data_IF_365496701694
#
_entry.id   IF_365496701694
#
_cell.length_a   1.000
_cell.length_b   1.000
_cell.length_c   1.000
_cell.angle_alpha   90.00
_cell.angle_beta   90.00
_cell.angle_gamma   90.00
#
_symmetry.space_group_name_H-M   'P 1'
#
loop_
_entity.id
_entity.type
_entity.pdbx_description
1 polymer ?
#
# COMPACT_ATOMS: atom_id res chain seq x y z
N UNK A 1 -7.55 -21.62 -4.12
CA UNK A 1 -7.35 -20.24 -3.75
C UNK A 1 -7.09 -19.43 -4.62
N UNK A 2 -7.51 -18.23 -4.42
CA UNK A 2 -7.28 -17.11 -5.16
C UNK A 2 -6.22 -16.41 -4.96
N UNK A 3 -5.72 -16.37 -6.25
CA UNK A 3 -4.18 -15.64 -5.97
C UNK A 3 -4.45 -13.86 -5.81
N UNK A 4 -4.36 -13.32 -4.64
CA UNK A 4 -4.21 -11.80 -4.19
C UNK A 4 -2.91 -11.10 -4.89
N UNK A 5 -2.84 -10.79 -5.80
CA UNK A 5 -1.94 -9.80 -6.49
C UNK A 5 -1.91 -7.73 -5.69
N UNK A 6 -0.96 -7.36 -4.98
CA UNK A 6 -0.86 -6.17 -4.69
C UNK A 6 0.31 -5.42 -5.24
N UNK A 7 -0.10 -3.87 -5.25
CA UNK A 7 0.93 -3.61 -6.17
C UNK A 7 1.77 -2.56 -4.95
N UNK A 8 2.97 -2.65 -5.21
CA UNK A 8 3.68 -2.21 -4.53
C UNK A 8 5.17 -1.16 -4.79
N UNK A 9 5.34 0.05 -4.34
CA UNK A 9 6.64 0.70 -4.34
C UNK A 9 7.59 0.93 -3.23
N UNK A 10 8.94 1.05 -3.26
CA UNK A 10 9.58 0.86 -2.49
C UNK A 10 10.17 2.19 -2.49
N UNK A 11 10.24 3.16 -1.56
CA UNK A 11 11.07 4.56 -1.58
C UNK A 11 11.99 4.81 -0.54
N UNK A 12 13.06 5.29 -0.76
CA UNK A 12 14.22 6.20 0.11
C UNK A 12 13.97 7.16 0.47
N UNK A 13 13.06 7.32 1.58
CA UNK A 13 12.55 8.58 2.75
C UNK A 13 13.81 9.69 3.13
N UNK A 14 13.71 10.61 3.68
CA UNK A 14 14.70 11.90 3.86
C UNK A 14 15.96 11.95 3.19
N UNK A 15 15.77 11.70 1.79
CA UNK A 15 16.86 11.50 0.91
C UNK A 15 15.79 11.54 -0.72
N UNK A 16 16.63 12.28 -1.69
CA UNK A 16 16.15 12.14 -2.80
C UNK A 16 17.51 11.79 -4.00
N UNK A 17 18.23 10.83 -3.51
CA UNK A 17 19.33 10.36 -3.72
C UNK A 17 18.90 8.82 -3.40
N UNK A 18 19.15 7.87 -4.64
CA UNK A 18 19.06 6.44 -4.10
C UNK A 18 19.22 6.14 -3.34
N UNK A 19 19.16 5.00 -2.07
CA UNK A 19 20.43 4.33 -1.53
C UNK A 19 20.78 5.06 -0.23
N UNK A 20 20.32 6.26 -0.10
CA UNK A 20 21.10 7.23 1.03
C UNK A 20 19.97 7.41 1.92
N UNK A 21 19.01 6.89 1.99
CA UNK A 21 17.53 7.51 2.69
C UNK A 21 17.43 5.95 3.69
N UNK A 22 16.23 6.49 4.60
CA UNK A 22 15.80 4.78 4.91
C UNK A 22 14.34 4.28 3.73
N UNK A 23 15.02 2.31 3.43
CA UNK A 23 14.23 2.40 2.80
C UNK A 23 12.60 1.83 3.36
N UNK A 24 11.42 2.40 2.74
CA UNK A 24 10.27 2.27 3.17
C UNK A 24 9.16 1.51 2.07
N UNK A 25 8.23 0.32 2.31
CA UNK A 25 7.92 -0.20 1.82
C UNK A 25 6.53 0.41 1.75
N UNK A 26 5.42 0.72 0.22
CA UNK A 26 4.03 1.63 0.57
C UNK A 26 3.49 0.08 -0.33
N UNK A 27 2.48 -0.39 -0.08
CA UNK A 27 1.59 -1.21 -0.53
C UNK A 27 0.22 -0.99 -0.96
N UNK A 28 0.03 -0.63 -1.95
CA UNK A 28 -1.86 -0.52 -2.55
C UNK A 28 -2.90 -1.56 -1.53
N UNK A 29 -3.35 -1.21 -1.39
CA UNK A 29 -4.22 -2.38 -1.31
C UNK A 29 -5.81 -1.91 -1.46
N UNK A 30 -6.47 -2.93 -3.14
CA UNK A 30 -7.71 -2.77 -3.56
C UNK A 30 -8.68 -2.61 -2.82
N UNK A 31 -9.66 -2.00 -3.02
CA UNK A 31 -11.14 -2.19 -2.51
C UNK A 31 -11.68 -3.26 -2.11
N UNK A 32 -12.15 -3.97 -1.23
CA UNK A 32 -12.52 -5.05 -0.83
C UNK A 32 -13.49 -5.52 -1.87
N UNK A 33 -13.67 -6.85 -2.53
CA UNK A 33 -15.02 -7.11 -3.30
C UNK A 33 -15.13 -8.68 -2.56
N UNK A 34 -16.10 -9.55 -3.14
CA UNK A 34 -16.60 -10.53 -2.93
C UNK A 34 -15.84 -11.29 -3.01
N UNK A 35 -14.77 -11.57 -3.90
CA UNK A 35 -13.90 -12.64 -4.22
C UNK A 35 -12.69 -12.13 -3.82
N UNK A 36 -11.98 -10.70 -3.33
CA UNK A 36 -10.89 -10.56 -2.78
C UNK A 36 -11.25 -9.63 -1.44
N UNK A 37 -11.57 -10.24 -0.30
CA UNK A 37 -12.05 -9.48 0.68
C UNK A 37 -10.48 -8.97 1.13
N UNK A 38 -11.06 -7.81 2.02
CA UNK A 38 -10.16 -7.33 3.02
C UNK A 38 -8.58 -7.83 3.76
N UNK A 39 -6.85 -7.85 3.24
CA UNK A 39 -6.46 -8.18 4.59
C UNK A 39 -6.77 -7.94 5.96
N UNK A 40 -6.31 -9.49 6.50
CA UNK A 40 -6.14 -9.71 7.93
C UNK A 40 -5.09 -8.59 8.27
N UNK A 41 -5.37 -8.32 9.94
CA UNK A 41 -3.90 -7.98 10.56
C UNK A 41 -2.86 -8.54 10.48
N UNK A 42 -3.17 -10.05 10.59
CA UNK A 42 -2.05 -11.21 10.59
C UNK A 42 -1.33 -11.18 9.09
N UNK A 43 -2.15 -11.29 8.19
CA UNK A 43 -1.87 -10.97 6.59
C UNK A 43 -0.45 -9.30 6.23
N UNK A 44 -1.87 -8.36 6.69
CA UNK A 44 -0.65 -7.63 6.65
C UNK A 44 0.99 -7.47 7.13
N UNK A 45 1.08 -7.91 8.44
CA UNK A 45 1.98 -8.41 9.04
C UNK A 45 2.80 -9.30 8.33
N UNK A 46 2.73 -10.55 8.14
CA UNK A 46 3.29 -11.18 7.03
C UNK A 46 3.49 -10.96 6.39
N UNK A 47 3.20 -10.09 5.53
CA UNK A 47 3.79 -9.22 4.02
C UNK A 47 4.62 -8.35 4.64
N UNK A 48 4.76 -7.66 5.49
CA UNK A 48 5.60 -6.67 6.43
C UNK A 48 6.79 -7.38 6.80
N UNK A 49 6.77 -8.48 6.92
CA UNK A 49 7.78 -9.47 7.29
C UNK A 49 8.81 -9.85 6.12
N UNK A 50 8.08 -9.94 5.47
CA UNK A 50 8.49 -10.64 3.86
C UNK A 50 9.55 -9.21 3.38
N UNK A 51 9.09 -8.25 3.42
CA UNK A 51 10.06 -7.09 2.78
C UNK A 51 11.47 -6.98 3.64
N UNK A 52 11.26 -7.32 5.30
CA UNK A 52 12.06 -7.26 5.64
C UNK A 52 12.79 -5.52 5.98
N UNK A 53 11.88 -4.52 6.03
CA UNK A 53 12.18 -3.04 6.04
C UNK A 53 11.98 -2.94 7.28
N UNK A 54 12.33 -1.39 7.49
CA UNK A 54 12.21 -1.08 9.35
C UNK A 54 10.03 -0.88 9.09
N UNK A 55 10.02 -0.40 8.14
CA UNK A 55 8.49 -0.16 8.03
C UNK A 55 8.22 -0.11 6.61
N UNK A 56 6.58 -0.45 7.02
CA UNK A 56 6.06 -0.58 5.70
C UNK A 56 4.43 -0.67 5.76
N UNK A 57 3.96 0.59 4.68
CA UNK A 57 2.91 1.19 4.89
C UNK A 57 1.80 0.46 3.75
N UNK A 58 0.53 0.28 4.12
CA UNK A 58 -0.75 -0.18 3.38
C UNK A 58 -1.45 1.04 3.47
N UNK A 59 -1.85 1.56 2.19
CA UNK A 59 -2.67 2.32 1.67
C UNK A 59 -3.97 1.56 1.22
N UNK A 60 -4.97 2.10 1.86
CA UNK A 60 -6.39 1.85 0.71
C UNK A 60 -6.50 2.61 0.12
N UNK A 61 -6.74 2.07 -1.27
CA UNK A 61 -7.41 2.90 -2.17
C UNK A 61 -8.85 2.82 -1.88
N UNK A 62 -9.20 4.22 -1.92
CA UNK A 62 -10.86 4.43 -1.82
C UNK A 62 -11.45 4.39 -3.05
N UNK A 63 -12.66 3.71 -3.54
CA UNK A 63 -13.48 3.99 -4.83
C UNK A 63 -13.47 5.36 -4.88
N UNK A 64 -13.73 6.43 -5.20
CA UNK A 64 -14.04 7.51 -6.06
C UNK A 64 -15.10 7.54 -6.02
N UNK A 65 -16.24 6.79 -5.61
CA UNK A 65 -17.70 7.15 -5.18
C UNK A 65 -17.94 7.37 -3.66
N UNK A 66 -16.82 7.07 -3.25
CA UNK A 66 -16.80 6.75 -1.64
C UNK A 66 -16.19 7.70 -1.16
N UNK A 67 -15.68 8.63 -1.91
CA UNK A 67 -14.64 9.56 -1.40
C UNK A 67 -15.33 11.00 -1.17
N UNK A 68 -15.01 11.02 0.42
CA UNK A 68 -16.03 11.71 0.71
C UNK A 68 -15.50 13.80 0.52
N UNK A 69 -14.77 13.86 -0.04
CA UNK A 69 -14.28 15.13 -0.71
C UNK A 69 -13.47 15.12 -2.14
N UNK A 70 -13.98 14.26 -3.36
CA UNK A 70 -13.59 13.74 -4.41
C UNK A 70 -13.15 15.27 -5.33
N UNK A 71 -12.83 16.66 -4.34
CA UNK A 71 -12.58 17.96 -4.98
C UNK A 71 -10.95 18.38 -4.23
N UNK A 72 -10.22 16.96 -3.68
CA UNK A 72 -9.01 17.90 -3.12
C UNK A 72 -7.78 16.81 -4.00
N UNK A 73 -8.66 15.89 -5.02
CA UNK A 73 -7.31 15.10 -5.75
C UNK A 73 -6.99 15.77 -6.48
N UNK A 74 -5.37 15.55 -6.81
CA UNK A 74 -4.97 16.56 -8.04
C UNK A 74 -5.26 16.05 -9.34
N UNK A 75 -5.29 16.95 -10.46
CA UNK A 75 -5.29 16.48 -11.97
C UNK A 75 -4.39 15.96 -12.56
N UNK A 76 -4.99 14.74 -12.80
CA UNK A 76 -4.31 13.68 -13.93
C UNK A 76 -3.56 14.17 -15.12
#
# INVERSE_FOLDING_TARGET
MTITQLDFVTLDVFTKTPYKGNPLAIVHLPPPTATSPALTQEQKQAIAQEFNLSETVFVHDVDPKDDPEPQTRPPH
#
